data_IF_134353614988
#
_entry.id   IF_134353614988
#
_cell.length_a   1.000
_cell.length_b   1.000
_cell.length_c   1.000
_cell.angle_alpha   90.00
_cell.angle_beta   90.00
_cell.angle_gamma   90.00
#
_symmetry.space_group_name_H-M   'P 1'
#
loop_
_entity.id
_entity.type
_entity.pdbx_description
1 polymer ?
#
# COMPACT_ATOMS: atom_id res chain seq x y z
N UNK A 1 19.48 -15.39 9.00
CA UNK A 1 17.92 -15.66 8.09
C UNK A 1 18.46 -16.34 6.65
N UNK A 2 18.13 -17.37 6.55
CA UNK A 2 18.39 -18.61 5.53
C UNK A 2 17.25 -17.75 4.45
N UNK A 3 17.41 -17.92 3.39
CA UNK A 3 16.52 -17.95 1.84
C UNK A 3 15.46 -18.52 1.73
N UNK A 4 15.46 -19.61 2.33
CA UNK A 4 13.89 -20.57 2.83
C UNK A 4 13.17 -19.60 3.80
N UNK A 5 13.68 -19.56 4.48
CA UNK A 5 12.78 -18.32 5.90
C UNK A 5 12.55 -17.15 4.96
N UNK A 6 13.25 -16.19 4.59
CA UNK A 6 12.61 -15.07 3.62
C UNK A 6 12.03 -15.62 2.74
N UNK A 7 11.69 -16.53 1.56
CA UNK A 7 10.87 -16.64 0.73
C UNK A 7 9.41 -17.58 1.41
N UNK A 8 9.60 -18.11 2.32
CA UNK A 8 8.10 -18.22 3.25
C UNK A 8 7.88 -17.42 4.05
N UNK A 9 8.44 -16.44 3.81
CA UNK A 9 7.69 -15.23 4.87
C UNK A 9 6.87 -14.35 3.97
N UNK A 10 7.44 -14.85 2.72
CA UNK A 10 6.60 -13.54 1.63
C UNK A 10 4.84 -14.16 1.22
N UNK A 11 4.62 -15.22 1.88
CA UNK A 11 3.33 -16.23 1.88
C UNK A 11 2.37 -14.87 2.71
N UNK A 12 0.81 -15.34 2.59
CA UNK A 12 0.53 -14.81 3.48
C UNK A 12 0.32 -15.71 4.64
N UNK A 13 -0.24 -14.72 5.72
CA UNK A 13 0.34 -15.49 7.22
C UNK A 13 -0.45 -16.43 7.56
N UNK A 14 -1.73 -16.55 7.18
CA UNK A 14 -2.33 -17.63 7.09
C UNK A 14 -1.53 -19.18 6.58
N UNK A 15 -1.77 -18.87 5.80
CA UNK A 15 -1.06 -19.89 4.87
C UNK A 15 0.41 -20.09 5.31
N UNK A 16 1.40 -18.97 5.86
CA UNK A 16 2.66 -19.57 6.55
C UNK A 16 2.51 -20.36 8.10
N UNK A 17 1.20 -19.84 8.71
CA UNK A 17 1.23 -20.82 9.80
C UNK A 17 0.65 -22.36 9.80
N UNK A 18 0.00 -22.35 8.18
CA UNK A 18 -0.67 -23.62 8.41
C UNK A 18 0.40 -24.78 7.51
N UNK A 19 1.70 -24.28 6.60
CA UNK A 19 2.45 -24.61 5.48
C UNK A 19 3.48 -24.34 5.57
N UNK A 20 3.94 -23.17 6.29
CA UNK A 20 5.22 -22.50 6.13
C UNK A 20 6.71 -23.52 6.43
N UNK A 21 6.11 -24.01 7.40
CA UNK A 21 7.58 -25.32 7.60
C UNK A 21 7.81 -26.04 6.84
N UNK A 22 6.93 -26.91 6.11
CA UNK A 22 6.68 -27.74 4.97
C UNK A 22 7.09 -26.72 3.51
N UNK A 23 7.06 -25.64 3.39
CA UNK A 23 7.40 -24.80 2.23
C UNK A 23 8.69 -24.62 2.35
N UNK A 24 9.25 -24.02 3.62
CA UNK A 24 10.22 -23.92 4.21
C UNK A 24 11.59 -24.74 4.19
N UNK A 25 11.30 -26.26 4.13
CA UNK A 25 11.59 -27.12 3.83
C UNK A 25 11.68 -27.45 2.63
N UNK A 26 11.06 -27.77 1.99
CA UNK A 26 11.31 -27.61 0.04
C UNK A 26 11.78 -26.66 -0.70
N UNK A 27 11.95 -25.72 -0.75
CA UNK A 27 12.67 -25.08 -0.44
C UNK A 27 14.45 -24.95 -0.04
N UNK A 28 14.13 -25.16 0.83
CA UNK A 28 15.88 -25.97 1.56
C UNK A 28 16.26 -26.99 0.47
N UNK A 29 15.45 -27.79 0.12
CA UNK A 29 15.74 -29.04 -0.59
C UNK A 29 16.12 -28.74 -1.87
N UNK A 30 15.05 -27.89 -2.23
CA UNK A 30 15.34 -27.82 -3.39
C UNK A 30 16.34 -26.96 -4.15
N UNK A 31 16.70 -26.13 -3.57
CA UNK A 31 17.68 -24.74 -3.43
C UNK A 31 17.19 -23.90 -4.28
N UNK A 32 18.43 -22.54 -5.36
CA UNK A 32 17.50 -21.55 -6.06
C UNK A 32 17.12 -21.97 -6.97
N UNK A 33 16.74 -23.14 -7.54
CA UNK A 33 16.10 -23.56 -8.68
C UNK A 33 14.87 -23.07 -8.78
N UNK A 34 14.03 -23.45 -7.53
CA UNK A 34 12.54 -23.59 -6.87
C UNK A 34 12.38 -22.13 -6.60
N UNK A 35 13.49 -21.15 -6.46
CA UNK A 35 12.68 -19.96 -6.09
C UNK A 35 11.95 -18.80 -6.99
N UNK A 36 12.12 -19.11 -8.20
CA UNK A 36 10.64 -18.14 -9.16
C UNK A 36 9.54 -18.76 -8.84
N UNK A 37 9.31 -20.23 -9.01
CA UNK A 37 8.22 -21.19 -8.46
C UNK A 37 7.25 -20.68 -6.98
N UNK A 38 8.55 -20.45 -5.82
CA UNK A 38 8.03 -20.33 -4.46
C UNK A 38 7.39 -18.94 -5.17
N UNK A 39 8.09 -17.81 -5.21
CA UNK A 39 7.76 -16.52 -5.56
C UNK A 39 6.24 -15.99 -6.66
N UNK A 40 5.96 -17.10 -7.36
CA UNK A 40 4.95 -17.28 -8.06
C UNK A 40 3.94 -17.78 -7.61
N UNK A 41 4.19 -18.82 -6.66
CA UNK A 41 3.00 -19.46 -5.73
C UNK A 41 2.84 -18.41 -4.80
N UNK A 42 3.68 -17.70 -3.49
CA UNK A 42 3.03 -16.53 -3.17
C UNK A 42 2.12 -15.53 -3.67
N UNK A 43 2.67 -14.91 -5.21
CA UNK A 43 2.17 -13.82 -5.20
C UNK A 43 0.79 -14.81 -5.67
N UNK A 44 0.71 -15.73 -6.18
CA UNK A 44 -0.78 -16.30 -6.92
C UNK A 44 -1.91 -16.43 -5.20
N UNK A 45 -1.28 -16.71 -4.54
CA UNK A 45 -2.34 -16.86 -3.17
C UNK A 45 -2.68 -15.72 -2.79
N UNK A 46 -1.44 -14.62 -2.85
CA UNK A 46 -1.90 -13.00 -2.80
C UNK A 46 -2.87 -12.92 -3.70
N UNK A 47 -3.23 -13.11 -4.49
CA UNK A 47 -4.25 -12.72 -5.41
C UNK A 47 -5.05 -13.71 -5.54
N UNK A 48 -5.44 -14.60 -4.88
CA UNK A 48 -6.83 -15.18 -4.79
C UNK A 48 -6.54 -15.77 -2.72
N UNK A 49 -7.26 -14.56 -2.34
CA UNK A 49 -7.50 -14.70 -0.75
C UNK A 49 -8.27 -15.44 0.17
N UNK A 50 -9.44 -15.80 -1.32
CA UNK A 50 -9.91 -16.96 -0.78
C UNK A 50 -9.83 -18.81 -0.64
N UNK A 51 -8.82 -18.99 -1.48
CA UNK A 51 -7.80 -20.22 -1.07
C UNK A 51 -7.19 -20.13 0.26
N UNK A 52 -7.21 -19.00 1.11
CA UNK A 52 -6.64 -19.11 2.09
C UNK A 52 -7.20 -19.94 3.55
N UNK A 53 -6.17 -20.74 4.10
CA UNK A 53 -7.16 -21.59 5.15
C UNK A 53 -7.03 -20.63 6.66
N UNK A 54 -8.25 -20.35 6.48
CA UNK A 54 -9.18 -19.40 7.48
C UNK A 54 -8.95 -20.81 8.93
N UNK A 55 -8.25 -19.98 9.80
CA UNK A 55 -8.04 -20.73 11.40
C UNK A 55 -8.32 -19.59 12.12
N UNK A 56 -9.00 -18.71 11.97
CA UNK A 56 -9.79 -18.00 12.44
C UNK A 56 -11.15 -17.00 12.08
N UNK A 57 -12.00 -17.03 12.30
CA UNK A 57 -13.43 -16.17 11.95
C UNK A 57 -12.77 -14.77 11.30
N UNK A 58 -12.56 -14.28 9.94
CA UNK A 58 -12.06 -13.12 9.47
C UNK A 58 -10.87 -12.82 9.51
N UNK A 59 -9.71 -13.58 10.09
CA UNK A 59 -8.25 -13.69 9.50
C UNK A 59 -7.88 -12.80 8.64
N UNK A 60 -8.66 -13.39 7.14
CA UNK A 60 -8.50 -13.36 5.63
C UNK A 60 -8.63 -11.53 5.57
N UNK A 61 -10.21 -11.06 6.22
CA UNK A 61 -10.47 -9.70 6.00
C UNK A 61 -9.19 -8.96 6.80
N UNK A 62 -8.64 -9.20 7.76
CA UNK A 62 -7.78 -8.55 8.57
C UNK A 62 -6.77 -8.06 7.58
N UNK A 63 -6.51 -8.98 7.26
CA UNK A 63 -5.02 -9.07 6.25
C UNK A 63 -5.09 -8.59 5.03
N UNK A 64 -6.39 -8.81 4.41
CA UNK A 64 -6.72 -7.69 3.05
C UNK A 64 -6.92 -6.37 3.61
N UNK A 65 -7.43 -6.07 4.73
CA UNK A 65 -7.46 -4.43 5.24
C UNK A 65 -6.67 -4.17 5.61
N UNK A 66 -5.18 -4.66 6.04
CA UNK A 66 -4.22 -4.04 6.35
C UNK A 66 -3.18 -4.24 4.88
N UNK A 67 -3.36 -5.10 3.79
CA UNK A 67 -2.81 -4.91 2.35
C UNK A 67 -3.33 -3.75 1.78
N UNK A 68 -4.55 -3.66 1.91
CA UNK A 68 -5.22 -2.44 1.00
C UNK A 68 -4.80 -0.90 1.47
N UNK A 69 -4.48 -0.68 2.57
CA UNK A 69 -3.93 0.38 3.26
C UNK A 69 -2.12 0.76 3.27
N UNK A 70 -1.65 -0.60 2.79
CA UNK A 70 -0.01 -0.52 1.95
C UNK A 70 -0.34 -0.28 0.91
N UNK A 71 -1.39 -0.93 0.16
CA UNK A 71 -1.10 -0.91 -1.48
C UNK A 71 -1.60 0.90 -1.39
N UNK A 72 -2.90 1.23 -0.74
CA UNK A 72 -2.47 3.10 -0.88
C UNK A 72 -1.74 4.00 -0.65
N UNK A 73 -1.07 3.47 0.85
CA UNK A 73 0.34 3.99 0.99
C UNK A 73 1.30 3.92 -0.12
N UNK A 74 1.40 2.76 -0.66
CA UNK A 74 2.52 2.76 -1.93
C UNK A 74 1.93 3.63 -3.20
N UNK A 75 0.87 3.21 -3.57
CA UNK A 75 0.26 4.30 -4.54
C UNK A 75 0.62 5.81 -4.23
N UNK A 76 0.08 5.97 -2.95
CA UNK A 76 0.79 7.48 -3.02
C UNK A 76 2.08 8.02 -2.99
N UNK A 77 3.13 6.86 -2.62
CA UNK A 77 4.56 7.20 -2.54
C UNK A 77 4.59 7.25 -4.47
N UNK A 78 4.30 6.15 -5.04
CA UNK A 78 4.37 6.09 -6.63
C UNK A 78 3.82 7.56 -7.28
N UNK A 79 2.57 7.90 -6.52
CA UNK A 79 2.48 9.32 -7.55
C UNK A 79 3.16 10.95 -7.04
N UNK A 80 3.62 10.41 -5.96
CA UNK A 80 4.74 11.77 -5.33
C UNK A 80 6.21 11.57 -5.95
N UNK A 81 6.13 10.27 -6.62
CA UNK A 81 7.17 10.08 -6.93
C UNK A 81 7.41 10.93 -8.32
N UNK A 82 6.30 10.39 -9.15
CA UNK A 82 6.21 11.00 -10.30
C UNK A 82 6.33 12.30 -10.17
N UNK A 83 7.34 13.09 -11.15
CA UNK A 83 7.57 14.41 -11.55
C UNK A 83 6.90 14.95 -11.67
N UNK A 84 6.26 16.43 -10.90
CA UNK A 84 5.11 17.37 -11.12
C UNK A 84 4.34 17.12 -12.57
N UNK A 85 3.93 16.57 -12.66
CA UNK A 85 3.20 15.75 -14.37
C UNK A 85 1.85 16.87 -13.85
N UNK A 86 1.82 17.58 -14.72
CA UNK A 86 0.68 18.68 -14.41
C UNK A 86 -0.73 17.63 -14.61
N UNK A 87 -0.87 16.55 -15.18
CA UNK A 87 -1.71 15.39 -15.04
C UNK A 87 -2.39 14.64 -14.23
N UNK A 88 -1.43 14.08 -13.34
CA UNK A 88 -1.73 13.47 -12.24
C UNK A 88 -1.69 14.36 -10.47
N UNK A 89 -1.26 15.54 -10.75
CA UNK A 89 -1.49 16.84 -9.87
C UNK A 89 -2.59 17.02 -9.51
N UNK A 90 -2.85 16.66 -8.55
CA UNK A 90 -4.51 17.05 -7.78
C UNK A 90 -4.42 18.40 -7.52
N UNK A 91 -5.13 19.51 -8.47
CA UNK A 91 -5.51 20.32 -8.40
C UNK A 91 -7.16 20.84 -8.21
N UNK A 92 -7.26 21.73 -7.16
CA UNK A 92 -8.29 22.04 -6.89
C UNK A 92 -9.28 22.78 -8.46
N UNK A 93 -8.39 23.53 -8.96
CA UNK A 93 -8.49 24.15 -10.51
C UNK A 93 -8.58 23.65 -11.41
N UNK A 94 -8.41 22.32 -11.38
CA UNK A 94 -8.76 21.40 -12.51
C UNK A 94 -9.34 19.71 -12.05
N UNK A 95 -10.74 20.20 -11.74
CA UNK A 95 -11.52 18.79 -11.27
C UNK A 95 -11.47 17.32 -12.30
N UNK A 96 -11.31 17.35 -13.56
CA UNK A 96 -10.88 16.72 -14.39
C UNK A 96 -10.05 15.85 -14.31
N UNK A 97 -8.67 16.57 -13.71
CA UNK A 97 -7.34 15.40 -13.43
C UNK A 97 -7.21 15.11 -11.97
N UNK A 98 -8.35 15.60 -11.13
CA UNK A 98 -8.17 14.48 -9.82
C UNK A 98 -9.60 13.61 -9.63
N UNK A 99 -10.58 13.07 -10.73
CA UNK A 99 -10.99 12.59 -11.03
C UNK A 99 -11.01 11.25 -10.59
N UNK A 100 -9.77 10.54 -10.61
CA UNK A 100 -9.26 8.99 -10.19
C UNK A 100 -9.18 9.11 -8.57
N UNK A 101 -9.02 10.03 -7.91
CA UNK A 101 -8.82 10.01 -6.45
C UNK A 101 -10.14 9.94 -5.85
N UNK A 102 -11.23 10.36 -6.54
CA UNK A 102 -12.52 10.53 -5.74
C UNK A 102 -12.57 8.71 -5.64
N UNK A 103 -12.71 7.79 -6.48
CA UNK A 103 -12.92 6.24 -6.33
C UNK A 103 -12.28 5.41 -5.09
N UNK A 104 -10.60 6.44 -5.29
CA UNK A 104 -9.55 5.71 -4.20
C UNK A 104 -9.71 6.38 -2.92
N UNK A 105 -10.04 7.40 -2.63
CA UNK A 105 -11.16 7.86 -1.44
C UNK A 105 -11.82 7.42 -0.91
N UNK A 106 -12.73 7.03 -1.65
CA UNK A 106 -14.06 6.19 -1.10
C UNK A 106 -13.98 4.83 -0.77
N UNK A 107 -13.06 4.50 -1.89
CA UNK A 107 -12.60 2.98 -1.21
C UNK A 107 -11.19 2.74 -0.20
N UNK A 108 -11.03 3.86 0.45
CA UNK A 108 -10.27 3.75 1.44
C UNK A 108 -11.32 3.90 3.21
N UNK A 109 -12.28 5.25 2.37
CA UNK A 109 -13.10 5.19 3.30
C UNK A 109 -14.40 3.71 3.62
N UNK A 110 -13.94 3.12 3.08
CA UNK A 110 -15.00 2.10 2.58
C UNK A 110 -13.80 0.52 3.63
N UNK A 111 -12.57 0.78 2.96
CA UNK A 111 -11.81 -0.40 3.53
C UNK A 111 -11.78 0.11 5.29
N UNK A 112 -11.81 1.44 5.60
CA UNK A 112 -11.50 1.69 7.14
C UNK A 112 -12.20 0.84 7.94
N UNK A 113 -11.70 0.05 9.08
CA UNK A 113 -11.68 -0.31 10.40
C UNK A 113 -12.94 0.48 11.04
N UNK A 114 -13.96 0.77 11.44
CA UNK A 114 -14.69 1.57 12.23
C UNK A 114 -14.54 1.16 13.84
N UNK A 115 -13.40 1.51 14.73
CA UNK A 115 -13.54 1.84 15.75
C UNK A 115 -15.18 1.90 16.22
N UNK A 116 -15.69 1.36 17.58
CA UNK A 116 -16.90 1.57 18.05
C UNK A 116 -16.41 3.19 18.77
N UNK A 117 -17.69 4.01 18.59
CA UNK A 117 -17.24 5.28 18.96
C UNK A 117 -17.89 5.74 20.38
N UNK A 118 -17.13 4.99 20.98
CA UNK A 118 -16.63 5.10 22.58
C UNK A 118 -15.11 5.52 23.48
N UNK A 119 -15.67 6.38 23.82
CA UNK A 119 -14.44 7.78 24.47
C UNK A 119 -13.50 7.09 24.78
N UNK A 120 -13.84 5.65 25.41
CA UNK A 120 -12.60 5.01 26.09
C UNK A 120 -11.61 4.20 25.48
N UNK A 121 -12.38 4.11 24.19
CA UNK A 121 -11.56 3.06 23.19
C UNK A 121 -10.74 3.90 22.34
N UNK A 122 -11.32 5.42 22.23
CA UNK A 122 -10.64 6.46 21.23
C UNK A 122 -9.77 7.25 21.84
N UNK A 123 -9.77 7.32 23.14
CA UNK A 123 -8.22 7.67 23.47
C UNK A 123 -6.93 6.88 23.90
N UNK A 124 -6.93 5.80 24.08
CA UNK A 124 -5.44 4.95 24.06
C UNK A 124 -5.45 4.87 22.29
N UNK A 125 -6.55 5.04 21.35
CA UNK A 125 -6.46 4.69 19.85
C UNK A 125 -5.14 6.41 19.42
N UNK A 126 -6.13 7.28 19.80
CA UNK A 126 -5.73 8.70 19.90
C UNK A 126 -4.04 8.86 20.22
N UNK A 127 -3.81 8.52 21.45
CA UNK A 127 -2.82 8.27 22.01
C UNK A 127 -1.76 7.29 21.44
N UNK A 128 -1.97 6.31 21.01
CA UNK A 128 -1.27 5.11 19.94
C UNK A 128 -0.67 6.14 18.46
N UNK A 129 -1.78 6.77 18.42
CA UNK A 129 -1.36 7.42 16.82
C UNK A 129 -0.72 8.38 17.18
N UNK A 130 -1.15 9.40 17.59
CA UNK A 130 -0.16 10.34 18.36
C UNK A 130 1.37 9.72 18.72
N UNK A 131 1.87 9.16 19.73
CA UNK A 131 2.87 8.46 19.65
C UNK A 131 3.63 7.97 18.22
N UNK A 132 2.80 7.05 17.54
CA UNK A 132 3.22 6.59 16.22
C UNK A 132 3.83 7.93 15.19
N UNK A 133 2.96 8.73 15.00
CA UNK A 133 2.89 9.73 14.17
C UNK A 133 3.94 10.80 14.50
N UNK A 134 4.16 11.22 15.42
CA UNK A 134 4.88 12.12 16.30
C UNK A 134 6.29 12.62 15.84
N UNK A 135 7.01 11.61 16.10
CA UNK A 135 8.14 10.89 15.28
C UNK A 135 8.49 11.39 13.42
N UNK A 136 7.32 11.17 12.94
CA UNK A 136 7.47 11.01 11.17
C UNK A 136 6.65 12.52 10.57
N UNK A 137 5.69 13.56 11.83
CA UNK A 137 5.48 14.48 11.81
C UNK A 137 6.71 15.38 12.06
N UNK A 138 7.36 15.45 13.26
CA UNK A 138 8.51 16.11 14.07
C UNK A 138 9.59 16.27 12.99
N UNK A 139 9.59 15.08 12.27
CA UNK A 139 10.72 14.93 10.86
C UNK A 139 10.71 15.54 9.67
N UNK A 140 9.35 15.65 9.42
CA UNK A 140 8.29 16.18 8.42
C UNK A 140 8.70 18.06 9.06
N UNK A 141 8.51 18.29 9.79
CA UNK A 141 8.57 19.59 10.21
C UNK A 141 9.48 20.62 10.36
N UNK A 142 10.70 19.15 11.30
CA UNK A 142 12.41 19.67 10.80
C UNK A 142 12.64 20.11 9.46
N UNK A 143 12.69 18.65 8.55
CA UNK A 143 12.52 19.38 6.72
C UNK A 143 12.05 20.86 5.84
N UNK A 144 11.12 20.93 6.76
CA UNK A 144 9.93 22.12 6.29
C UNK A 144 11.00 23.73 6.92
N UNK A 145 11.11 23.58 7.87
CA UNK A 145 11.90 24.70 8.55
C UNK A 145 13.26 24.66 8.23
N UNK A 146 13.88 23.62 7.73
CA UNK A 146 15.14 23.89 7.02
C UNK A 146 15.02 24.54 5.84
N UNK A 147 14.29 24.10 4.99
CA UNK A 147 13.70 24.40 3.50
C UNK A 147 13.18 25.91 3.72
N UNK A 148 12.49 26.12 4.84
CA UNK A 148 11.83 27.58 4.61
C UNK A 148 13.31 28.79 5.50
N UNK A 149 14.08 27.85 6.18
CA UNK A 149 15.61 29.01 6.44
C UNK A 149 16.22 29.25 5.37
N UNK A 150 16.12 28.88 4.10
CA UNK A 150 17.08 29.01 3.33
C UNK A 150 18.23 28.64 3.63
N UNK A 151 18.54 27.68 4.50
CA UNK A 151 19.53 26.85 4.26
C UNK A 151 19.94 25.91 3.35
N UNK A 152 18.70 25.73 2.88
CA UNK A 152 19.11 24.27 1.79
C UNK A 152 19.25 25.13 0.57
N UNK A 153 19.32 26.68 0.03
CA UNK A 153 19.76 27.01 -0.95
C UNK A 153 21.27 26.71 -1.26
N UNK A 154 21.79 26.33 -0.18
CA UNK A 154 23.72 26.21 -0.11
C UNK A 154 23.96 24.96 -0.10
N UNK A 155 23.29 23.96 -0.01
CA UNK A 155 23.34 22.39 0.26
C UNK A 155 23.66 21.36 -1.46
N UNK A 156 24.60 21.63 -2.09
CA UNK A 156 25.28 20.94 -3.14
C UNK A 156 26.03 19.35 -2.71
N UNK A 157 25.76 18.68 -3.94
CA UNK A 157 26.87 17.17 -3.73
C UNK A 157 25.85 15.63 -2.98
N UNK A 158 27.10 15.74 -2.42
CA UNK A 158 26.53 14.88 -0.92
C UNK A 158 25.17 14.98 -0.03
N UNK A 159 25.10 15.88 0.07
CA UNK A 159 24.19 16.82 0.75
C UNK A 159 22.67 17.03 0.86
N UNK A 160 22.81 17.29 -0.69
CA UNK A 160 21.38 17.38 -1.81
C UNK A 160 20.80 15.87 -1.53
N UNK A 161 21.56 14.83 -2.07
CA UNK A 161 21.28 13.50 -2.14
C UNK A 161 20.83 12.74 -0.69
N UNK A 162 21.90 13.54 0.42
CA UNK A 162 21.24 12.82 1.71
C UNK A 162 19.83 13.06 1.95
N UNK A 163 19.93 14.53 1.87
CA UNK A 163 18.27 15.14 2.40
C UNK A 163 16.69 14.68 1.38
N UNK A 164 17.24 14.53 0.03
CA UNK A 164 16.50 13.49 -0.75
C UNK A 164 16.11 12.08 -0.21
N UNK A 165 17.27 11.40 0.12
CA UNK A 165 16.95 10.48 0.92
C UNK A 165 16.64 10.41 2.28
N UNK A 166 16.79 11.36 3.06
CA UNK A 166 15.90 11.63 4.29
C UNK A 166 14.35 11.55 4.53
N UNK A 167 14.23 12.54 3.03
CA UNK A 167 12.76 12.59 2.84
C UNK A 167 12.14 11.21 2.29
N UNK A 168 12.69 10.53 1.42
CA UNK A 168 12.20 9.71 1.01
C UNK A 168 11.74 8.63 2.15
N UNK A 169 12.98 8.53 2.95
CA UNK A 169 12.99 7.61 4.57
C UNK A 169 11.80 8.03 5.55
N UNK A 170 11.92 9.39 5.41
CA UNK A 170 10.79 9.47 6.29
C UNK A 170 9.26 9.46 5.47
N UNK A 171 9.00 9.71 4.66
CA UNK A 171 8.05 9.17 3.89
C UNK A 171 7.61 7.51 4.05
N UNK A 172 8.53 6.46 3.83
CA UNK A 172 8.40 5.26 3.90
C UNK A 172 8.26 5.22 5.60
N UNK A 173 9.12 5.61 6.51
CA UNK A 173 8.92 5.11 7.96
C UNK A 173 7.05 5.52 8.11
N UNK A 174 6.44 6.84 7.55
CA UNK A 174 5.42 7.68 7.76
C UNK A 174 4.51 6.77 7.34
N UNK A 175 4.42 5.86 6.17
CA UNK A 175 3.39 5.08 5.22
C UNK A 175 3.91 3.81 6.15
N UNK A 176 5.02 3.28 6.33
CA UNK A 176 4.76 1.85 7.52
C UNK A 176 4.25 2.09 9.00
N UNK A 177 4.57 2.88 9.57
CA UNK A 177 3.64 3.01 11.11
C UNK A 177 2.60 3.24 10.70
N UNK A 178 1.75 3.93 9.64
CA UNK A 178 0.59 4.26 9.51
C UNK A 178 -0.28 2.96 8.87
N UNK A 179 0.56 1.96 8.67
CA UNK A 179 0.04 0.26 7.93
C UNK A 179 0.13 -0.20 9.71
N UNK A 180 1.17 -0.14 10.57
CA UNK A 180 1.23 -0.86 11.77
C UNK A 180 0.10 -0.51 12.68
N UNK A 181 -0.51 0.97 12.34
CA UNK A 181 -1.68 1.68 13.34
C UNK A 181 -2.52 0.56 12.75
N UNK A 182 -3.03 0.78 11.64
CA UNK A 182 -4.21 0.12 11.16
C UNK A 182 -4.14 -1.30 11.38
N UNK A 183 -3.05 -2.13 11.13
CA UNK A 183 -2.74 -3.04 11.41
C UNK A 183 -3.51 -3.57 13.25
N UNK A 184 -3.11 -2.61 14.02
CA UNK A 184 -2.96 -2.09 15.67
C UNK A 184 -4.73 -2.01 15.15
N UNK A 185 -5.23 -1.20 15.17
CA UNK A 185 -6.65 -0.97 15.01
C UNK A 185 -7.86 -2.15 14.54
N UNK A 186 -7.10 -2.53 13.18
CA UNK A 186 -7.85 -3.65 12.98
C UNK A 186 -7.93 -4.94 14.01
N UNK A 187 -7.33 -5.23 14.88
CA UNK A 187 -7.42 -6.25 16.09
C UNK A 187 -8.90 -5.82 17.01
N UNK A 188 -8.58 -4.40 16.99
CA UNK A 188 -9.63 -4.07 18.53
C UNK A 188 -11.00 -3.68 17.73
N UNK A 189 -10.95 -2.68 16.06
CA UNK A 189 -12.24 -2.42 15.78
C UNK A 189 -13.35 -3.63 14.92
N UNK A 190 -14.22 -3.46 14.78
CA UNK A 190 -15.41 -4.26 14.03
C UNK A 190 -14.36 -4.08 12.71
N UNK A 191 -14.07 -5.21 11.72
CA UNK A 191 -13.80 -5.60 10.93
C UNK A 191 -15.04 -5.42 9.56
N UNK A 192 -14.16 -4.55 8.46
CA UNK A 192 -15.43 -4.54 7.42
C UNK A 192 -16.05 -6.09 6.56
N UNK A 193 -17.23 -5.80 6.41
CA UNK A 193 -17.80 -7.08 5.79
C UNK A 193 -16.96 -7.26 4.21
N UNK A 194 -17.10 -8.37 4.11
CA UNK A 194 -16.48 -9.16 2.83
C UNK A 194 -16.71 -8.10 1.44
N UNK A 195 -18.10 -7.73 1.46
CA UNK A 195 -18.85 -7.02 0.34
C UNK A 195 -18.23 -5.50 0.76
N UNK A 196 -18.21 -4.94 1.73
CA UNK A 196 -17.57 -3.43 1.68
C UNK A 196 -15.93 -4.03 1.57
N UNK A 197 -15.55 -4.84 2.04
CA UNK A 197 -13.62 -4.74 1.50
C UNK A 197 -13.21 -5.22 -0.08
N UNK A 198 -14.81 -5.91 -0.74
CA UNK A 198 -14.69 -6.10 -2.05
C UNK A 198 -14.83 -4.82 -2.92
N UNK A 199 -15.59 -4.04 -2.56
CA UNK A 199 -16.37 -2.89 -3.15
C UNK A 199 -15.07 -1.88 -2.88
N UNK A 200 -14.49 -1.60 -1.88
CA UNK A 200 -13.20 -0.68 -1.80
C UNK A 200 -12.08 -1.39 -2.44
N UNK A 201 -11.88 -2.71 -2.65
CA UNK A 201 -10.83 -3.29 -3.81
C UNK A 201 -11.43 -2.45 -5.22
N UNK A 202 -12.32 -2.75 -5.70
CA UNK A 202 -12.80 -2.72 -6.49
C UNK A 202 -12.91 -1.24 -7.21
N UNK A 203 -13.32 -0.37 -6.30
CA UNK A 203 -13.13 1.45 -6.37
C UNK A 203 -11.72 1.83 -5.96
N UNK A 204 -10.57 1.24 -5.42
CA UNK A 204 -9.19 1.27 -5.60
C UNK A 204 -8.31 1.27 -6.87
N UNK A 205 -9.14 -0.04 -7.55
CA UNK A 205 -8.79 -0.80 -8.63
C UNK A 205 -9.44 0.54 -9.70
N UNK A 206 -10.78 0.16 -10.14
CA UNK A 206 -10.92 1.62 -10.72
C UNK A 206 -10.06 2.98 -10.85
N UNK A 207 -9.82 3.24 -9.65
CA UNK A 207 -9.46 4.93 -9.45
C UNK A 207 -7.80 4.50 -10.34
N UNK A 208 -7.08 3.27 -9.92
CA UNK A 208 -5.75 3.63 -10.37
C UNK A 208 -6.11 2.85 -11.78
N UNK A 209 -7.00 2.23 -12.55
CA UNK A 209 -7.18 1.85 -14.01
C UNK A 209 -7.16 3.36 -14.56
N UNK A 210 -8.00 4.38 -13.98
CA UNK A 210 -8.36 6.16 -14.41
C UNK A 210 -6.99 6.70 -14.27
N UNK A 211 -6.12 6.06 -13.24
CA UNK A 211 -5.18 7.29 -13.02
C UNK A 211 -3.74 6.76 -13.97
N UNK A 212 -4.17 5.39 -14.24
CA UNK A 212 -2.68 5.03 -15.30
C UNK A 212 -3.45 5.07 -16.61
N UNK A 213 -4.58 5.17 -17.40
CA UNK A 213 -5.36 5.62 -18.56
C UNK A 213 -4.70 6.89 -18.91
N UNK A 214 -5.38 7.77 -17.71
CA UNK A 214 -4.71 9.38 -18.05
C UNK A 214 -3.29 9.75 -17.83
N UNK A 215 -2.43 9.04 -17.55
CA UNK A 215 -1.08 9.07 -17.77
C UNK A 215 -0.51 8.01 -18.88
N UNK A 216 -1.25 7.67 -19.35
CA UNK A 216 -0.96 6.93 -20.94
C UNK A 216 -1.29 7.63 -21.82
N UNK A 217 -3.14 8.74 -21.36
CA UNK A 217 -2.88 9.36 -22.52
C UNK A 217 -2.08 10.82 -22.68
N UNK A 218 -1.51 11.32 -21.46
CA UNK A 218 -0.40 12.14 -21.35
C UNK A 218 0.86 11.96 -22.29
N UNK A 219 1.21 10.96 -22.30
CA UNK A 219 2.43 9.97 -22.61
C UNK A 219 2.67 10.15 -23.93
N UNK A 220 1.05 9.86 -24.48
CA UNK A 220 0.71 9.76 -25.79
C UNK A 220 0.83 10.94 -26.84
N UNK A 221 0.24 12.19 -26.33
CA UNK A 221 0.20 13.75 -26.35
C UNK A 221 1.97 14.49 -26.37
N UNK A 222 2.72 13.68 -25.61
CA UNK A 222 3.85 14.48 -25.58
C UNK A 222 5.20 13.13 -25.65
N UNK A 223 6.68 13.89 -25.81
CA UNK A 223 7.31 13.01 -25.83
C UNK A 223 7.79 11.82 -24.58
N UNK A 224 7.57 10.96 -24.98
CA UNK A 224 7.33 9.77 -23.64
C UNK A 224 8.33 9.67 -22.90
N UNK A 225 8.63 10.21 -21.72
CA UNK A 225 9.68 9.79 -21.18
C UNK A 225 9.71 8.22 -20.00
N UNK A 226 10.76 7.79 -20.10
CA UNK A 226 10.83 6.33 -19.54
C UNK A 226 10.42 6.15 -18.13
N UNK A 227 10.75 7.16 -17.29
CA UNK A 227 9.62 7.19 -15.87
C UNK A 227 8.27 7.18 -15.83
N UNK A 228 7.59 8.02 -16.56
CA UNK A 228 5.90 7.83 -16.87
C UNK A 228 5.43 6.36 -17.74
N UNK A 229 6.34 5.87 -18.25
CA UNK A 229 5.71 4.42 -18.54
C UNK A 229 6.05 3.68 -17.40
N UNK A 230 7.07 3.67 -17.07
CA UNK A 230 7.31 2.67 -15.38
C UNK A 230 6.09 3.11 -14.52
N UNK A 231 6.19 4.41 -14.59
CA UNK A 231 4.30 4.44 -13.69
C UNK A 231 3.54 3.83 -14.04
N UNK A 232 3.53 4.17 -15.13
CA UNK A 232 1.87 3.73 -15.96
C UNK A 232 1.90 2.03 -15.75
N UNK A 233 2.72 1.50 -15.87
CA UNK A 233 3.01 0.12 -15.44
C UNK A 233 2.73 -0.28 -14.09
N UNK A 234 3.33 0.55 -13.41
CA UNK A 234 3.28 0.24 -11.98
C UNK A 234 1.80 0.70 -11.41
N UNK A 235 1.57 1.46 -11.57
CA UNK A 235 -0.11 1.71 -11.81
C UNK A 235 -1.40 0.47 -12.07
N UNK A 236 -1.25 -0.12 -12.85
CA UNK A 236 -1.44 -0.95 -13.94
C UNK A 236 -1.57 -2.02 -13.28
N UNK A 237 -0.16 -2.29 -12.65
CA UNK A 237 -0.02 -3.63 -12.29
C UNK A 237 -1.06 -3.90 -10.43
N UNK A 238 -0.67 -2.42 -10.14
CA UNK A 238 -1.26 -2.26 -8.80
C UNK A 238 -2.98 -2.36 -9.16
N UNK A 239 -3.57 -1.58 -9.96
CA UNK A 239 -5.18 -1.66 -9.89
C UNK A 239 -5.00 -3.51 -10.78
N UNK A 240 -4.79 -4.08 -11.31
CA UNK A 240 -4.90 -5.80 -11.41
C UNK A 240 -4.73 -6.08 -10.43
N UNK A 241 -4.20 -5.80 -9.50
CA UNK A 241 -3.88 -7.08 -8.24
C UNK A 241 -5.63 -6.52 -7.27
N UNK A 242 -5.72 -5.02 -7.12
CA UNK A 242 -6.92 -4.76 -6.31
C UNK A 242 -8.04 -5.48 -7.00
N UNK A 243 -8.13 -5.44 -8.19
CA UNK A 243 -9.71 -6.05 -9.15
C UNK A 243 -9.39 -7.49 -8.79
N UNK A 244 -8.37 -8.50 -8.93
CA UNK A 244 -8.10 -9.72 -9.28
C UNK A 244 -8.78 -10.16 -7.48
N UNK A 245 -7.98 -9.79 -6.92
CA UNK A 245 -8.52 -9.76 -5.13
C UNK A 245 -10.20 -9.36 -4.92
N UNK A 246 -10.43 -8.53 -5.04
CA UNK A 246 -11.65 -7.74 -5.29
C UNK A 246 -12.92 -8.93 -5.39
N UNK A 247 -11.96 -9.29 -7.06
CA UNK A 247 -13.20 -10.56 -7.82
C UNK A 247 -12.90 -11.66 -7.04
N UNK A 248 -12.04 -12.23 -6.39
CA UNK A 248 -11.96 -13.24 -5.34
C UNK A 248 -12.86 -13.33 -4.25
N UNK A 249 -12.15 -12.50 -3.64
CA UNK A 249 -13.12 -12.51 -2.47
C UNK A 249 -14.63 -12.50 -2.80
N UNK A 250 -15.33 -11.72 -3.60
CA UNK A 250 -16.76 -11.81 -3.94
C UNK A 250 -17.05 -13.33 -4.49
N UNK A 251 -16.44 -13.89 -4.78
CA UNK A 251 -17.00 -15.67 -5.03
C UNK A 251 -16.63 -16.17 -4.36
N UNK A 252 -15.37 -16.01 -3.46
CA UNK A 252 -15.97 -16.84 -2.13
C UNK A 252 -16.99 -17.32 -1.69
N UNK A 253 -18.38 -16.09 -1.73
CA UNK A 253 -19.12 -16.21 -0.91
C UNK A 253 -20.88 -16.95 -1.57
N UNK A 254 -20.50 -17.34 -3.40
CA UNK A 254 -21.49 -17.44 -4.20
C UNK A 254 -21.63 -19.03 -3.96
#
# INVERSE_FOLDING_TARGET
>A
MNAATLLTRLYPPAVRERWGEDISHEVSASGIRSWPDTLAGAARLWLHPGDWPESFTGQTRRVLTVALFALAAATGLLLRSAEPSSTLTADVHHPATSLWLAPILLGICLAAPLPPLRGDVLRPLASAAVRTLAAPTAAFLAMCLTAWSGAAEHVTGVADTAMVLCYWFTLGFAAFRLCTLVAHVARTAALPTTRRLSTALLLIGAGLTLAASQNLLAAVRTVPHPSSVVETLALSVLAAAAISVGHDVMRTRA
#
